data_IF_213438764951
#
_entry.id   IF_213438764951
#
_cell.length_a   1.000
_cell.length_b   1.000
_cell.length_c   1.000
_cell.angle_alpha   90.00
_cell.angle_beta   90.00
_cell.angle_gamma   90.00
#
_symmetry.space_group_name_H-M   'P 1'
#
loop_
_entity.id
_entity.type
_entity.pdbx_description
1 polymer ?
#
# COMPACT_ATOMS: atom_id res chain seq x y z
N UNK A 1 12.03 -7.57 14.75
CA UNK A 1 10.99 -8.58 14.80
C UNK A 1 10.34 -8.90 16.43
N UNK A 2 8.98 -8.44 16.36
CA UNK A 2 8.89 -9.00 17.90
C UNK A 2 7.96 -10.08 17.56
N UNK A 3 8.31 -11.13 18.09
CA UNK A 3 7.61 -12.19 18.92
C UNK A 3 7.82 -12.17 20.28
N UNK A 4 6.46 -12.42 20.45
CA UNK A 4 6.28 -12.22 22.11
C UNK A 4 6.98 -12.95 23.22
N UNK A 5 8.11 -12.40 23.52
CA UNK A 5 9.15 -13.17 24.48
C UNK A 5 10.95 -12.73 25.45
N UNK A 6 11.06 -12.38 26.19
CA UNK A 6 11.52 -11.33 26.84
C UNK A 6 13.47 -11.63 26.86
N UNK A 7 14.32 -10.67 27.18
CA UNK A 7 15.68 -10.99 26.31
C UNK A 7 17.12 -11.13 26.78
N UNK A 8 17.55 -11.37 26.14
CA UNK A 8 19.44 -11.32 26.05
C UNK A 8 19.85 -10.25 25.17
N UNK A 9 21.34 -10.12 25.29
CA UNK A 9 21.93 -9.05 25.25
C UNK A 9 23.06 -8.61 23.71
N UNK A 10 23.43 -7.57 23.76
CA UNK A 10 24.03 -7.09 22.48
C UNK A 10 25.62 -7.14 22.09
N UNK A 11 25.31 -7.44 20.68
CA UNK A 11 26.94 -6.20 20.31
C UNK A 11 27.10 -6.22 19.20
N UNK A 12 27.41 -5.01 18.91
CA UNK A 12 27.50 -3.96 17.42
C UNK A 12 28.97 -4.73 16.97
N UNK A 13 29.30 -4.35 15.79
CA UNK A 13 29.53 -3.12 14.65
C UNK A 13 29.69 -2.93 13.60
N UNK A 14 29.55 -1.77 12.84
CA UNK A 14 29.51 -0.63 11.64
C UNK A 14 31.08 -1.18 10.77
N UNK A 15 30.99 -0.51 9.33
CA UNK A 15 31.77 0.14 8.40
C UNK A 15 30.86 0.08 7.48
N UNK A 16 31.29 1.43 7.24
CA UNK A 16 30.75 2.51 5.45
C UNK A 16 31.96 2.65 5.10
N UNK A 17 32.08 2.26 3.56
CA UNK A 17 32.90 3.07 2.45
C UNK A 17 32.31 4.17 2.11
N UNK A 18 32.80 5.24 2.13
CA UNK A 18 32.41 7.02 1.50
C UNK A 18 32.42 7.01 -0.03
N UNK A 19 31.97 7.16 -1.25
CA UNK A 19 32.97 8.05 -1.97
C UNK A 19 32.50 9.43 -2.95
N UNK A 20 33.49 10.05 -2.96
CA UNK A 20 33.30 11.03 -2.96
C UNK A 20 32.45 11.80 -4.62
N UNK A 21 31.56 12.76 -4.30
CA UNK A 21 30.69 13.70 -5.22
C UNK A 21 31.68 14.55 -6.27
N UNK A 22 33.01 14.66 -5.66
CA UNK A 22 33.78 15.76 -6.80
C UNK A 22 34.09 15.67 -7.90
N UNK A 23 34.25 14.01 -7.61
CA UNK A 23 34.91 13.33 -9.24
C UNK A 23 33.94 13.32 -10.22
N UNK A 24 32.58 13.85 -10.19
CA UNK A 24 31.47 13.09 -10.76
C UNK A 24 31.18 15.03 -11.99
N UNK A 25 31.61 16.02 -11.00
CA UNK A 25 31.22 17.50 -11.24
C UNK A 25 32.44 18.36 -12.46
N UNK A 26 33.34 17.94 -12.11
CA UNK A 26 34.69 18.02 -13.09
C UNK A 26 34.61 17.29 -14.78
N UNK A 27 33.24 16.65 -14.69
CA UNK A 27 33.82 15.64 -16.29
C UNK A 27 32.61 16.39 -16.92
N UNK A 28 31.60 17.02 -16.23
CA UNK A 28 30.54 17.90 -17.62
C UNK A 28 31.22 19.44 -18.00
N UNK A 29 31.29 19.94 -17.09
CA UNK A 29 31.85 21.76 -17.55
C UNK A 29 32.78 21.79 -18.36
N UNK A 30 33.65 21.04 -18.49
CA UNK A 30 34.66 21.42 -19.81
C UNK A 30 34.49 21.03 -21.01
N UNK A 31 33.61 20.65 -20.99
CA UNK A 31 32.65 19.94 -22.39
C UNK A 31 32.28 21.53 -23.25
N UNK A 32 31.69 22.59 -22.98
CA UNK A 32 30.88 22.97 -23.30
C UNK A 32 31.73 24.44 -24.09
N UNK A 33 32.87 24.55 -23.47
CA UNK A 33 33.66 26.06 -23.59
C UNK A 33 34.11 25.83 -25.20
N UNK A 34 34.30 24.71 -25.92
CA UNK A 34 35.06 25.09 -27.34
C UNK A 34 34.49 25.42 -28.79
N UNK A 35 33.05 25.60 -28.76
CA UNK A 35 32.55 25.36 -29.78
C UNK A 35 31.85 26.68 -30.55
N UNK A 36 32.10 27.43 -29.93
CA UNK A 36 31.08 28.57 -30.46
C UNK A 36 31.99 30.09 -31.02
N UNK A 37 32.73 29.54 -32.41
CA UNK A 37 33.20 30.81 -33.12
C UNK A 37 31.91 31.88 -33.61
N UNK A 38 31.81 33.06 -32.89
CA UNK A 38 30.94 33.85 -33.38
C UNK A 38 31.31 34.87 -33.70
N UNK A 39 30.72 35.29 -35.47
CA UNK A 39 30.95 36.57 -36.07
C UNK A 39 31.19 37.67 -35.19
N UNK A 40 31.65 38.40 -35.32
CA UNK A 40 32.12 40.37 -35.12
C UNK A 40 31.04 41.21 -35.54
N UNK A 41 29.85 40.71 -36.42
CA UNK A 41 28.80 41.63 -36.94
C UNK A 41 27.81 41.47 -35.88
N UNK A 42 27.49 40.62 -35.19
CA UNK A 42 26.51 40.16 -34.13
C UNK A 42 26.66 40.95 -32.76
N UNK A 43 27.97 41.37 -32.10
CA UNK A 43 28.71 41.76 -31.04
C UNK A 43 28.14 43.30 -30.71
N UNK A 44 26.80 44.09 -31.87
CA UNK A 44 26.37 45.44 -31.49
C UNK A 44 24.90 45.23 -31.34
N UNK A 45 24.13 43.99 -31.57
CA UNK A 45 22.78 44.40 -31.06
C UNK A 45 22.23 43.38 -29.82
N UNK A 46 22.77 42.28 -29.03
CA UNK A 46 23.04 42.07 -28.73
C UNK A 46 23.17 42.64 -26.67
N UNK A 47 23.78 43.76 -26.25
CA UNK A 47 23.61 44.33 -25.38
C UNK A 47 22.31 44.81 -25.19
N UNK A 48 21.80 45.04 -26.18
CA UNK A 48 20.21 45.83 -26.07
C UNK A 48 18.88 44.89 -25.82
N UNK A 49 18.75 43.38 -26.92
CA UNK A 49 18.09 42.87 -26.68
C UNK A 49 18.19 41.97 -25.55
N UNK A 50 18.81 41.97 -24.84
CA UNK A 50 19.13 41.00 -23.35
C UNK A 50 18.52 41.71 -22.44
N UNK A 51 18.70 42.73 -22.35
CA UNK A 51 18.05 43.38 -21.00
C UNK A 51 16.52 43.91 -21.46
N UNK A 52 16.22 44.20 -22.49
CA UNK A 52 14.57 44.04 -23.12
C UNK A 52 14.09 42.71 -23.10
N UNK A 53 14.45 41.91 -23.10
CA UNK A 53 13.75 40.11 -22.85
C UNK A 53 13.94 40.28 -21.50
N UNK A 54 14.69 40.28 -21.09
CA UNK A 54 14.90 40.39 -19.52
C UNK A 54 13.29 41.11 -18.47
N UNK A 55 13.38 42.40 -19.31
CA UNK A 55 12.22 43.48 -19.00
C UNK A 55 10.79 42.70 -19.28
N UNK A 56 11.03 42.35 -20.03
CA UNK A 56 9.50 41.72 -20.97
C UNK A 56 8.95 40.29 -20.00
N UNK A 57 9.88 39.73 -19.16
CA UNK A 57 9.99 38.47 -18.98
C UNK A 57 9.36 38.61 -17.43
N UNK A 58 10.16 40.06 -16.75
CA UNK A 58 9.87 40.34 -15.61
C UNK A 58 8.53 40.67 -15.39
N UNK A 59 8.13 41.74 -16.11
CA UNK A 59 7.00 42.41 -16.63
C UNK A 59 5.42 41.37 -16.87
N UNK A 60 5.94 40.06 -17.14
CA UNK A 60 4.93 39.37 -17.36
C UNK A 60 4.79 37.98 -16.32
N UNK A 61 5.90 38.28 -15.77
CA UNK A 61 5.51 37.62 -14.01
C UNK A 61 5.39 38.18 -12.55
N UNK A 62 5.56 39.67 -13.00
CA UNK A 62 5.11 40.61 -12.06
C UNK A 62 3.20 41.35 -12.77
N UNK A 63 3.16 41.16 -13.78
CA UNK A 63 1.41 41.21 -14.58
C UNK A 63 0.74 40.13 -14.01
N UNK A 64 1.16 38.93 -13.65
CA UNK A 64 0.66 37.89 -13.54
C UNK A 64 0.13 37.55 -12.11
N UNK A 65 0.77 38.32 -11.39
CA UNK A 65 0.37 38.35 -10.24
C UNK A 65 -1.19 39.72 -9.11
N UNK A 66 -1.82 40.02 -10.61
CA UNK A 66 -3.02 40.52 -10.52
C UNK A 66 -4.06 39.62 -10.62
N UNK A 67 -4.50 38.44 -9.36
CA UNK A 67 -5.48 38.23 -8.76
C UNK A 67 -5.33 37.08 -8.08
N UNK A 68 -5.18 37.51 -6.70
CA UNK A 68 -4.95 36.63 -5.26
C UNK A 68 -6.57 35.82 -5.33
N UNK A 69 -7.03 34.98 -6.25
CA UNK A 69 -7.96 34.03 -5.72
C UNK A 69 -6.57 33.22 -4.83
N UNK A 70 -7.14 33.29 -3.80
CA UNK A 70 -6.35 32.38 -2.53
C UNK A 70 -7.42 30.85 -2.83
N UNK A 71 -6.25 30.20 -3.88
CA UNK A 71 -6.83 28.95 -4.31
C UNK A 71 -6.52 27.70 -3.06
N UNK A 72 -7.10 27.25 -2.45
CA UNK A 72 -7.23 25.83 -1.80
C UNK A 72 -6.05 25.18 -1.73
N UNK A 73 -5.27 25.39 -2.19
CA UNK A 73 -4.24 24.58 -2.02
C UNK A 73 -3.21 24.26 -0.74
N UNK A 74 -3.43 25.49 -0.09
CA UNK A 74 -2.82 25.29 1.34
C UNK A 74 -3.56 24.25 2.58
N UNK A 75 -4.82 24.18 1.69
CA UNK A 75 -5.38 22.97 3.13
C UNK A 75 -4.85 21.10 2.33
N UNK A 76 -4.41 21.22 1.65
CA UNK A 76 -3.73 19.53 1.29
C UNK A 76 -2.65 19.62 1.79
N UNK A 77 -1.68 20.63 1.12
CA UNK A 77 -0.18 20.78 2.16
C UNK A 77 -0.20 20.29 3.39
N UNK A 78 -1.02 21.18 4.07
CA UNK A 78 -0.83 20.49 5.77
C UNK A 78 -1.64 19.25 6.33
N UNK A 79 -2.16 18.39 5.61
CA UNK A 79 -2.84 17.10 5.74
C UNK A 79 -0.94 16.13 5.39
N UNK A 80 -0.06 16.18 4.79
CA UNK A 80 0.59 15.47 4.53
C UNK A 80 2.02 15.10 5.88
N UNK A 81 1.99 16.42 6.55
CA UNK A 81 2.35 16.41 8.06
C UNK A 81 2.78 15.55 8.63
N UNK A 82 1.70 14.33 8.94
CA UNK A 82 1.89 13.04 9.28
C UNK A 82 1.22 12.08 9.07
N UNK A 83 2.17 11.36 8.40
CA UNK A 83 2.11 9.72 7.60
C UNK A 83 1.50 8.99 9.05
N UNK A 84 0.12 8.28 9.02
CA UNK A 84 -0.04 7.33 9.84
C UNK A 84 1.30 6.45 10.32
N UNK A 85 1.75 5.81 11.14
CA UNK A 85 2.51 4.73 11.72
C UNK A 85 1.59 3.38 10.72
N UNK A 86 2.16 2.51 10.33
CA UNK A 86 1.35 1.34 10.21
C UNK A 86 2.01 0.11 10.70
N UNK A 87 1.34 -1.00 11.57
CA UNK A 87 1.54 -1.87 11.98
C UNK A 87 1.41 -2.96 10.87
N UNK A 88 1.87 -4.21 10.69
CA UNK A 88 1.82 -5.51 10.05
C UNK A 88 1.99 -6.68 10.63
N UNK A 89 0.44 -7.24 11.07
CA UNK A 89 -0.25 -8.51 11.26
C UNK A 89 -0.01 -9.32 9.91
N UNK A 90 0.85 -10.74 10.63
CA UNK A 90 0.90 -12.04 10.00
C UNK A 90 0.66 -12.92 10.49
N UNK A 91 -0.60 -13.74 9.85
CA UNK A 91 -1.35 -14.72 10.48
C UNK A 91 0.11 -16.22 9.96
N UNK A 92 0.24 -16.18 10.79
CA UNK A 92 0.71 -18.22 10.64
C UNK A 92 1.08 -19.05 12.14
N UNK A 93 1.07 -20.42 11.91
CA UNK A 93 1.55 -21.01 12.62
C UNK A 93 2.75 -21.53 12.37
N UNK A 94 3.49 -22.63 13.80
CA UNK A 94 4.70 -23.09 13.64
C UNK A 94 4.96 -23.69 12.76
N UNK A 95 4.00 -24.64 12.49
CA UNK A 95 4.17 -25.58 11.61
C UNK A 95 4.70 -25.22 10.31
N UNK A 96 3.57 -24.30 9.66
CA UNK A 96 3.67 -23.32 8.81
C UNK A 96 4.49 -23.10 7.92
N UNK A 97 5.02 -21.73 9.11
CA UNK A 97 6.00 -21.14 9.25
C UNK A 97 7.45 -21.53 8.92
N UNK A 98 7.79 -23.16 9.17
CA UNK A 98 8.66 -23.67 9.60
C UNK A 98 8.92 -24.89 8.25
N UNK A 99 7.95 -25.21 7.90
CA UNK A 99 7.99 -26.34 6.10
C UNK A 99 7.52 -25.34 4.99
N UNK A 100 7.15 -23.97 4.91
CA UNK A 100 6.98 -23.28 3.76
C UNK A 100 8.28 -22.04 3.72
N UNK A 101 9.18 -22.52 2.44
CA UNK A 101 9.90 -21.10 2.29
C UNK A 101 9.85 -20.08 1.76
N UNK A 102 8.08 -19.90 1.69
CA UNK A 102 7.79 -18.68 0.93
C UNK A 102 7.52 -17.51 2.49
N UNK A 103 7.27 -18.29 3.37
CA UNK A 103 7.16 -17.51 4.76
C UNK A 103 8.19 -16.74 4.76
N UNK A 104 9.64 -17.60 4.70
CA UNK A 104 10.64 -16.78 5.04
C UNK A 104 11.26 -15.73 3.70
N UNK A 105 10.40 -16.30 2.39
CA UNK A 105 10.79 -14.89 1.64
C UNK A 105 9.43 -13.60 1.57
N UNK A 106 8.86 -13.99 2.67
CA UNK A 106 7.82 -12.90 3.05
C UNK A 106 7.98 -12.06 4.06
N UNK A 107 9.07 -12.61 5.21
CA UNK A 107 9.59 -12.28 5.73
C UNK A 107 10.70 -11.63 6.10
N UNK A 108 11.33 -11.58 4.97
CA UNK A 108 12.85 -11.26 4.27
C UNK A 108 12.42 -9.42 3.69
N UNK A 109 11.15 -10.26 3.14
CA UNK A 109 10.67 -8.51 2.20
C UNK A 109 10.43 -7.91 3.18
N UNK A 110 9.45 -8.12 4.11
CA UNK A 110 9.60 -7.36 5.07
C UNK A 110 10.35 -6.37 5.82
N UNK A 111 11.15 -7.18 6.08
CA UNK A 111 12.48 -6.62 7.26
C UNK A 111 12.97 -5.91 5.88
N UNK A 112 13.57 -6.19 5.12
CA UNK A 112 14.49 -5.07 3.69
C UNK A 112 13.43 -4.23 3.38
N UNK A 113 12.02 -3.87 3.55
CA UNK A 113 11.66 -2.91 3.19
C UNK A 113 11.29 -1.79 4.62
N UNK A 114 12.02 -2.36 5.73
CA UNK A 114 11.91 -1.32 6.90
C UNK A 114 10.37 -1.54 7.86
N UNK A 115 9.56 -2.77 7.48
CA UNK A 115 8.84 -3.54 8.53
C UNK A 115 8.84 -4.18 9.64
N UNK A 116 8.09 -4.29 10.87
CA UNK A 116 8.39 -4.64 11.85
C UNK A 116 7.31 -5.67 12.21
N UNK A 117 7.40 -6.89 11.30
CA UNK A 117 6.02 -8.19 11.56
C UNK A 117 5.40 -8.37 12.79
N UNK A 118 4.28 -8.11 13.27
CA UNK A 118 3.60 -8.83 14.21
C UNK A 118 2.83 -10.02 13.46
N UNK A 119 3.70 -11.18 14.16
CA UNK A 119 3.06 -12.50 14.31
C UNK A 119 2.23 -13.20 15.17
N UNK A 120 0.82 -13.32 14.06
CA UNK A 120 0.22 -13.60 15.45
C UNK A 120 -0.45 -15.66 15.16
N UNK A 121 -1.17 -16.58 15.75
CA UNK A 121 -1.54 -17.26 15.62
C UNK A 121 -0.30 -18.83 15.45
N UNK A 122 1.10 -17.96 16.04
CA UNK A 122 2.26 -19.10 16.08
C UNK A 122 1.89 -20.63 16.90
N UNK A 123 0.87 -20.39 17.83
CA UNK A 123 0.92 -21.95 18.42
C UNK A 123 -0.60 -22.53 17.96
N UNK A 124 -1.67 -21.81 16.99
CA UNK A 124 -2.68 -22.34 16.67
C UNK A 124 -2.24 -23.81 15.66
N UNK A 125 -3.46 -24.86 16.11
CA UNK A 125 -3.08 -26.33 15.05
C UNK A 125 -4.51 -26.71 14.17
N UNK A 126 -5.43 -25.34 14.22
CA UNK A 126 -6.54 -25.60 13.97
C UNK A 126 -6.44 -24.76 12.83
N UNK A 127 -7.72 -25.09 11.65
CA UNK A 127 -7.72 -24.03 10.47
C UNK A 127 -7.69 -23.52 10.49
N UNK A 128 -6.60 -22.67 9.25
CA UNK A 128 -5.88 -21.85 9.31
C UNK A 128 -6.12 -20.26 9.20
N UNK A 129 -8.14 -20.36 8.03
CA UNK A 129 -8.89 -19.14 7.55
C UNK A 129 -9.48 -18.33 8.51
N UNK A 130 -10.53 -19.46 9.44
CA UNK A 130 -11.40 -19.18 10.17
C UNK A 130 -10.57 -18.12 11.74
N UNK A 131 -9.18 -18.66 11.83
CA UNK A 131 -8.24 -18.54 12.98
C UNK A 131 -7.88 -17.25 12.59
N UNK A 132 -7.30 -16.57 11.57
CA UNK A 132 -7.05 -15.64 10.83
C UNK A 132 -8.04 -14.52 11.41
N UNK A 133 -9.24 -14.29 11.16
CA UNK A 133 -9.99 -13.10 11.50
C UNK A 133 -10.33 -13.62 13.02
N UNK A 134 -10.85 -14.50 13.69
CA UNK A 134 -10.47 -14.74 15.09
C UNK A 134 -9.40 -13.47 15.92
N UNK A 135 -7.98 -14.74 15.50
CA UNK A 135 -6.68 -14.20 16.37
C UNK A 135 -6.52 -12.90 15.70
N UNK A 136 -6.66 -12.40 14.79
CA UNK A 136 -7.00 -10.46 14.58
C UNK A 136 -8.19 -9.96 15.74
N UNK A 137 -9.21 -10.63 15.64
CA UNK A 137 -10.33 -9.74 16.40
C UNK A 137 -9.71 -9.37 18.03
N UNK A 138 -9.33 -10.47 18.71
CA UNK A 138 -9.17 -10.92 19.76
C UNK A 138 -7.66 -9.85 20.11
N UNK A 139 -6.88 -9.99 19.00
CA UNK A 139 -5.63 -8.91 19.22
C UNK A 139 -6.01 -7.40 18.97
N UNK A 140 -7.03 -6.74 18.15
CA UNK A 140 -7.45 -5.87 17.95
C UNK A 140 -8.33 -5.49 19.53
N UNK A 141 -8.62 -6.31 20.40
CA UNK A 141 -9.35 -5.82 21.37
C UNK A 141 -8.66 -5.94 22.24
N UNK A 142 -7.66 -6.55 22.16
CA UNK A 142 -6.42 -6.61 23.74
C UNK A 142 -6.02 -5.44 23.72
N UNK A 143 -6.20 -4.75 25.15
CA UNK A 143 -5.73 -3.31 25.38
C UNK A 143 -4.26 -3.40 26.10
N UNK A 144 -3.37 -4.77 26.24
CA UNK A 144 -2.11 -5.27 26.44
C UNK A 144 -2.00 -4.99 25.06
N UNK A 145 -2.28 -5.71 23.98
CA UNK A 145 -1.49 -5.92 22.80
C UNK A 145 -1.31 -4.45 22.00
N UNK A 146 -2.30 -3.35 22.19
CA UNK A 146 -2.69 -2.68 21.42
C UNK A 146 -2.09 -0.73 22.47
N UNK A 147 -1.35 -1.27 23.05
CA UNK A 147 -1.41 0.09 24.79
C UNK A 147 -0.55 0.71 23.85
N UNK A 148 0.28 0.62 22.80
CA UNK A 148 1.65 1.00 22.22
C UNK A 148 0.89 1.53 20.76
N UNK A 149 -0.26 1.90 20.51
CA UNK A 149 -0.75 1.80 18.94
C UNK A 149 -1.46 2.64 19.32
N UNK A 150 -1.90 3.90 18.60
CA UNK A 150 -2.61 4.88 18.31
C UNK A 150 -4.42 4.34 17.51
N UNK A 151 -5.22 5.14 17.76
CA UNK A 151 -6.58 4.90 17.06
C UNK A 151 -6.82 5.70 15.73
N UNK A 152 -5.98 6.36 15.23
CA UNK A 152 -5.11 7.16 13.72
C UNK A 152 -4.25 6.00 13.20
N UNK A 153 -3.13 5.58 13.96
CA UNK A 153 -2.52 4.27 12.88
C UNK A 153 -3.12 3.44 12.34
N UNK A 154 -2.23 2.90 11.22
CA UNK A 154 -3.06 1.97 10.35
C UNK A 154 -2.33 0.68 10.79
N UNK A 155 -3.82 -0.47 10.41
CA UNK A 155 -3.25 -1.41 10.40
C UNK A 155 -3.03 -2.49 9.12
N UNK A 156 -2.15 -2.81 8.82
CA UNK A 156 -2.00 -4.07 7.46
C UNK A 156 -1.77 -5.41 8.36
N UNK A 157 -3.02 -6.04 7.74
CA UNK A 157 -2.66 -7.28 7.88
C UNK A 157 -2.85 -7.84 6.08
N UNK A 158 -1.68 -9.28 5.99
CA UNK A 158 -1.34 -9.76 4.60
C UNK A 158 -1.40 -11.77 4.97
N UNK A 159 -1.69 -12.07 4.31
CA UNK A 159 -1.21 -13.68 4.39
C UNK A 159 0.23 -13.68 4.24
N UNK A 160 0.92 -14.58 4.92
CA UNK A 160 2.15 -15.01 5.33
C UNK A 160 2.67 -16.19 4.28
N UNK A 161 2.19 -16.77 3.38
CA UNK A 161 2.72 -17.83 2.89
C UNK A 161 2.49 -17.45 1.21
N UNK A 162 2.36 -16.64 0.75
CA UNK A 162 2.08 -16.64 -0.79
C UNK A 162 1.99 -14.72 -1.35
N UNK A 163 2.69 -14.40 -0.48
CA UNK A 163 2.64 -12.47 -0.44
C UNK A 163 4.05 -11.80 -0.06
N UNK A 164 4.22 -10.72 -0.58
CA UNK A 164 5.98 -10.45 -0.10
C UNK A 164 5.55 -8.93 0.06
N UNK A 165 6.42 -8.08 1.01
CA UNK A 165 6.00 -6.87 0.71
C UNK A 165 7.32 -5.89 0.19
N UNK A 166 6.99 -5.21 -1.09
CA UNK A 166 8.04 -4.90 -1.81
C UNK A 166 7.89 -2.99 -1.59
N UNK A 167 7.08 -2.39 -0.92
CA UNK A 167 7.11 -0.77 -0.32
C UNK A 167 7.36 -0.98 1.57
N UNK A 168 7.68 0.43 1.40
CA UNK A 168 7.94 0.64 3.09
C UNK A 168 6.67 1.12 3.64
N UNK A 169 6.65 0.88 4.94
CA UNK A 169 5.25 1.36 5.58
C UNK A 169 4.73 3.01 5.33
N UNK A 170 5.93 4.02 5.05
CA UNK A 170 5.45 5.24 4.80
C UNK A 170 4.66 5.14 3.40
N UNK A 171 5.35 4.44 2.31
CA UNK A 171 5.05 4.31 0.70
C UNK A 171 2.99 4.09 1.04
N UNK A 172 2.99 2.81 1.77
CA UNK A 172 1.61 2.10 1.94
C UNK A 172 0.73 3.30 2.43
N UNK A 173 1.34 3.69 3.74
CA UNK A 173 0.57 5.04 4.70
C UNK A 173 -0.09 5.83 3.67
N UNK A 174 0.80 6.66 2.78
CA UNK A 174 0.30 7.74 1.66
C UNK A 174 -0.31 7.36 1.02
N UNK A 175 -0.05 5.85 -0.04
CA UNK A 175 -1.19 5.33 -0.96
C UNK A 175 -2.56 4.93 0.06
N UNK A 176 -2.70 4.51 1.05
CA UNK A 176 -4.03 4.39 1.86
C UNK A 176 -4.47 6.30 2.06
N UNK A 177 -4.25 7.10 2.42
CA UNK A 177 -4.57 8.67 2.64
C UNK A 177 -5.08 9.04 0.94
N UNK A 178 -4.00 8.81 -0.21
CA UNK A 178 -4.75 9.11 -1.05
C UNK A 178 -5.66 8.56 -1.51
N UNK A 179 -6.59 7.59 -0.99
CA UNK A 179 -7.88 7.48 -1.67
C UNK A 179 -8.88 7.76 -0.61
N UNK A 180 -8.40 9.08 0.27
CA UNK A 180 -9.81 9.85 0.54
C UNK A 180 -10.59 9.25 1.89
N UNK A 181 -11.62 9.19 1.65
CA UNK A 181 -12.23 9.12 2.84
C UNK A 181 -13.00 7.03 2.97
N UNK A 182 -11.98 6.65 3.35
CA UNK A 182 -12.17 4.61 3.02
C UNK A 182 -11.92 4.41 4.35
N UNK A 183 -12.28 3.70 5.36
CA UNK A 183 -12.86 2.93 6.68
C UNK A 183 -11.44 2.18 6.66
N UNK A 184 -11.49 0.86 5.79
CA UNK A 184 -11.09 -0.34 5.79
C UNK A 184 -11.00 -0.56 3.77
N UNK A 185 -9.86 -0.86 3.67
CA UNK A 185 -9.56 -1.35 2.08
C UNK A 185 -8.87 -2.60 2.45
N UNK A 186 -9.55 -3.64 1.46
CA UNK A 186 -9.48 -5.01 1.40
C UNK A 186 -8.54 -5.12 -0.30
N UNK A 187 -7.85 -6.08 -0.20
CA UNK A 187 -7.61 -6.99 -2.00
C UNK A 187 -8.35 -6.95 -3.10
N UNK A 188 -8.78 -6.51 -3.87
CA UNK A 188 -9.37 -6.92 -5.48
C UNK A 188 -8.91 -7.94 -5.73
N UNK A 189 -9.42 -8.85 -6.35
CA UNK A 189 -9.59 -9.86 -7.08
C UNK A 189 -10.44 -10.23 -8.39
N UNK A 190 -9.77 -11.27 -8.93
CA UNK A 190 -10.46 -11.32 -9.94
C UNK A 190 -11.69 -12.73 -10.11
N UNK A 191 -11.54 -13.48 -9.27
CA UNK A 191 -12.42 -14.33 -9.11
C UNK A 191 -13.31 -14.03 -7.98
N UNK A 192 -14.37 -14.61 -8.43
CA UNK A 192 -15.76 -14.76 -7.28
C UNK A 192 -15.36 -16.02 -6.70
N UNK A 193 -14.86 -15.71 -4.94
CA UNK A 193 -14.72 -17.66 -4.79
C UNK A 193 -14.49 -17.07 -2.92
N UNK A 194 -15.09 -18.44 -1.84
CA UNK A 194 -15.85 -19.54 -2.87
C UNK A 194 -17.12 -19.13 -3.28
N UNK A 195 -17.68 -17.90 -3.57
CA UNK A 195 -19.40 -17.83 -3.71
C UNK A 195 -19.52 -18.15 -5.18
N UNK A 196 -20.76 -18.88 -5.06
CA UNK A 196 -21.46 -18.93 -6.15
C UNK A 196 -21.29 -17.71 -7.63
N UNK A 197 -20.78 -18.02 -8.53
CA UNK A 197 -20.42 -16.76 -9.63
C UNK A 197 -22.11 -16.00 -9.83
N UNK A 198 -23.02 -16.94 -10.12
CA UNK A 198 -24.59 -16.94 -10.10
C UNK A 198 -24.92 -15.43 -9.05
N UNK A 199 -24.70 -15.88 -7.69
CA UNK A 199 -24.84 -14.97 -6.51
C UNK A 199 -24.80 -13.60 -6.43
N UNK A 200 -25.74 -13.39 -6.02
CA UNK A 200 -25.39 -11.63 -5.57
C UNK A 200 -24.55 -10.87 -5.04
N UNK A 201 -23.25 -11.82 -4.00
CA UNK A 201 -22.65 -11.28 -3.71
C UNK A 201 -21.28 -11.41 -4.90
N UNK A 202 -21.38 -12.38 -5.82
CA UNK A 202 -20.55 -11.57 -6.74
C UNK A 202 -20.92 -10.96 -8.31
N UNK A 203 -22.65 -10.75 -8.50
CA UNK A 203 -23.16 -10.25 -9.48
C UNK A 203 -23.07 -8.91 -9.16
N UNK A 204 -23.74 -8.33 -7.76
CA UNK A 204 -24.07 -6.99 -7.69
C UNK A 204 -22.46 -6.02 -7.03
N UNK A 205 -21.32 -6.98 -7.48
CA UNK A 205 -19.99 -6.43 -7.35
C UNK A 205 -19.60 -5.34 -8.07
N UNK A 206 -19.56 -4.06 -7.87
CA UNK A 206 -19.12 -3.20 -8.91
C UNK A 206 -18.38 -3.44 -9.97
N UNK A 207 -18.56 -2.54 -11.12
CA UNK A 207 -17.57 -3.27 -12.43
C UNK A 207 -16.17 -2.13 -11.94
N UNK A 208 -14.91 -3.07 -12.53
CA UNK A 208 -13.63 -2.42 -11.94
C UNK A 208 -13.57 -0.76 -12.72
N UNK A 209 -13.22 -0.54 -12.10
CA UNK A 209 -12.52 1.34 -12.37
C UNK A 209 -11.48 1.13 -13.27
N UNK A 210 -10.91 -0.05 -13.10
CA UNK A 210 -9.63 0.08 -14.43
C UNK A 210 -10.14 -0.43 -15.64
N UNK A 211 -8.84 0.80 -16.38
CA UNK A 211 -8.84 0.75 -17.96
C UNK A 211 -9.12 -0.74 -18.71
N UNK A 212 -10.03 -1.22 -19.20
CA UNK A 212 -10.80 -2.36 -20.03
C UNK A 212 -8.91 -2.98 -20.73
N UNK A 213 -8.92 -3.73 -20.77
CA UNK A 213 -7.52 -4.48 -21.67
C UNK A 213 -6.37 -3.97 -20.73
N UNK A 214 -6.33 -3.99 -20.03
CA UNK A 214 -5.27 -3.91 -18.88
C UNK A 214 -4.37 -4.93 -18.72
N UNK A 215 -5.05 -6.15 -18.56
CA UNK A 215 -4.90 -7.57 -18.41
C UNK A 215 -4.99 -8.31 -19.83
N UNK A 216 -4.04 -9.62 -19.60
CA UNK A 216 -4.49 -10.48 -20.42
C UNK A 216 -5.76 -11.46 -20.46
N UNK A 217 -6.04 -11.79 -21.65
CA UNK A 217 -7.18 -12.49 -21.74
C UNK A 217 -7.14 -14.05 -21.04
N UNK A 218 -6.15 -14.52 -20.86
CA UNK A 218 -4.98 -15.69 -20.29
C UNK A 218 -4.67 -15.59 -19.13
N UNK A 219 -4.85 -16.92 -18.66
CA UNK A 219 -3.71 -17.11 -17.25
C UNK A 219 -2.30 -18.02 -17.76
N UNK A 220 -1.49 -17.90 -16.55
CA UNK A 220 -0.47 -18.30 -17.14
C UNK A 220 -0.02 -19.61 -17.29
N UNK A 221 -1.36 -20.22 -17.53
CA UNK A 221 -1.22 -21.33 -17.94
C UNK A 221 -2.30 -21.70 -19.32
N UNK A 222 -2.31 -20.80 -19.60
CA UNK A 222 -3.04 -20.42 -20.86
C UNK A 222 -4.61 -20.48 -20.98
N UNK A 223 -4.91 -20.60 -20.15
CA UNK A 223 -6.49 -21.22 -19.59
C UNK A 223 -7.40 -19.87 -20.32
N UNK A 224 -8.52 -19.57 -21.33
CA UNK A 224 -8.79 -18.73 -22.21
C UNK A 224 -9.81 -18.29 -20.04
N UNK A 225 -9.44 -16.82 -19.74
CA UNK A 225 -10.63 -15.99 -18.74
C UNK A 225 -11.61 -15.82 -19.24
N UNK A 226 -12.66 -15.98 -18.22
CA UNK A 226 -13.78 -15.59 -18.80
C UNK A 226 -14.05 -14.24 -18.54
N UNK A 227 -14.99 -13.38 -19.28
CA UNK A 227 -15.05 -11.80 -19.07
C UNK A 227 -15.11 -11.51 -17.68
N UNK A 228 -16.14 -11.89 -16.82
CA UNK A 228 -16.02 -11.60 -15.68
C UNK A 228 -14.55 -11.83 -14.84
N UNK A 229 -13.43 -12.55 -15.27
CA UNK A 229 -12.03 -12.57 -14.55
C UNK A 229 -11.19 -11.44 -15.35
N UNK A 230 -11.72 -10.75 -16.31
CA UNK A 230 -10.64 -9.99 -16.81
C UNK A 230 -9.74 -8.66 -15.65
N UNK A 231 -10.94 -8.31 -14.84
CA UNK A 231 -10.65 -7.50 -14.49
C UNK A 231 -11.21 -7.37 -13.15
N UNK A 232 -9.89 -6.97 -11.83
CA UNK A 232 -10.66 -7.21 -10.45
C UNK A 232 -11.54 -6.85 -10.30
N UNK A 233 -12.58 -6.97 -8.99
CA UNK A 233 -14.12 -6.44 -8.73
C UNK A 233 -14.29 -6.67 -7.30
N UNK A 234 -13.59 -8.13 -7.16
CA UNK A 234 -14.49 -9.18 -6.49
C UNK A 234 -13.23 -8.77 -4.94
N UNK A 235 -13.70 -8.78 -3.61
CA UNK A 235 -13.09 -9.01 -2.11
C UNK A 235 -12.06 -9.87 -2.33
N UNK A 236 -10.95 -9.82 -2.04
CA UNK A 236 -9.89 -11.23 -1.27
C UNK A 236 -9.05 -10.80 0.24
N UNK A 237 -9.35 -11.45 0.77
CA UNK A 237 -9.07 -11.50 2.44
C UNK A 237 -7.79 -11.34 2.53
N UNK A 238 -6.15 -12.15 1.34
CA UNK A 238 -5.57 -12.11 2.14
C UNK A 238 -4.49 -10.77 1.83
N UNK A 239 -5.07 -9.64 1.53
CA UNK A 239 -4.52 -8.02 1.96
C UNK A 239 -5.61 -7.11 2.68
N UNK A 240 -5.24 -6.80 3.83
CA UNK A 240 -6.70 -5.65 4.41
C UNK A 240 -6.11 -5.08 5.04
N UNK A 241 -6.35 -3.39 4.70
CA UNK A 241 -5.66 -2.23 5.39
C UNK A 241 -7.02 -1.29 6.25
N UNK A 242 -6.42 -0.72 6.92
CA UNK A 242 -7.84 0.35 7.62
C UNK A 242 -6.76 1.01 8.91
N UNK A 243 -7.50 2.27 9.28
CA UNK A 243 -7.40 2.68 10.64
C UNK A 243 -7.40 1.91 11.80
N UNK A 244 -6.67 1.65 13.07
CA UNK A 244 -7.07 0.83 14.15
C UNK A 244 -8.34 0.74 14.80
N UNK A 245 -8.85 2.03 14.73
CA UNK A 245 -10.29 1.97 15.07
C UNK A 245 -11.60 1.52 14.14
N UNK A 246 -11.56 1.42 12.78
CA UNK A 246 -12.37 0.90 11.90
C UNK A 246 -11.59 -0.79 11.89
N UNK A 247 -10.62 -0.80 12.06
CA UNK A 247 -10.08 -2.66 11.66
C UNK A 247 -10.73 -3.25 13.05
N UNK A 248 -10.47 -2.66 14.08
CA UNK A 248 -11.46 -2.80 15.41
C UNK A 248 -13.06 -3.38 14.91
N UNK A 249 -13.64 -2.27 14.53
CA UNK A 249 -15.01 -2.79 14.17
C UNK A 249 -15.41 -3.45 13.15
N UNK A 250 -14.65 -3.63 12.24
CA UNK A 250 -14.35 -4.65 11.01
C UNK A 250 -14.21 -6.05 11.46
N UNK A 251 -13.09 -6.30 12.38
CA UNK A 251 -13.04 -7.56 12.48
C UNK A 251 -13.57 -8.03 13.94
N UNK A 252 -14.38 -7.33 14.23
CA UNK A 252 -15.49 -7.33 15.49
C UNK A 252 -16.30 -7.85 15.00
N UNK A 253 -17.18 -7.34 13.60
CA UNK A 253 -17.86 -7.52 12.99
C UNK A 253 -17.94 -8.89 12.14
N UNK A 254 -17.16 -9.22 11.36
CA UNK A 254 -16.97 -10.29 10.53
C UNK A 254 -16.60 -11.52 11.71
N UNK A 255 -16.08 -11.16 13.07
CA UNK A 255 -15.93 -12.42 13.67
C UNK A 255 -16.97 -12.69 14.67
N UNK A 256 -18.42 -11.91 14.72
CA UNK A 256 -19.30 -11.89 15.32
C UNK A 256 -20.61 -12.76 14.41
N UNK A 257 -20.77 -12.09 13.11
CA UNK A 257 -21.09 -12.89 12.40
C UNK A 257 -20.90 -14.17 11.68
N UNK A 258 -19.39 -14.87 11.85
CA UNK A 258 -18.77 -15.91 12.00
C UNK A 258 -19.75 -17.30 12.55
N UNK A 259 -19.51 -16.15 13.92
CA UNK A 259 -20.70 -17.39 15.18
C UNK A 259 -22.00 -17.51 14.70
N UNK A 260 -21.94 -16.86 14.03
CA UNK A 260 -23.74 -16.95 13.61
C UNK A 260 -24.54 -17.80 13.24
N UNK A 261 -25.63 -18.20 13.37
CA UNK A 261 -26.43 -19.68 12.90
C UNK A 261 -26.50 -19.50 11.30
N UNK A 262 -26.25 -18.04 10.69
CA UNK A 262 -26.53 -17.65 9.41
C UNK A 262 -25.43 -17.91 8.54
N UNK A 263 -23.85 -18.27 9.15
CA UNK A 263 -22.73 -18.62 8.39
C UNK A 263 -22.66 -19.48 7.85
N UNK A 264 -22.92 -20.71 7.01
CA UNK A 264 -22.37 -21.88 6.52
C UNK A 264 -21.23 -21.55 5.89
N UNK A 265 -20.43 -20.55 5.56
CA UNK A 265 -18.63 -20.83 5.09
C UNK A 265 -17.95 -21.32 5.97
N UNK A 266 -17.04 -21.80 5.31
CA UNK A 266 -15.52 -22.34 6.00
C UNK A 266 -14.19 -21.28 5.70
N UNK A 267 -14.26 -20.51 4.92
CA UNK A 267 -13.46 -19.75 4.81
C UNK A 267 -13.31 -18.05 5.46
N UNK A 268 -12.52 -17.52 4.90
CA UNK A 268 -11.94 -16.11 5.48
C UNK A 268 -12.29 -15.30 4.41
N UNK A 269 -12.60 -15.65 3.11
CA UNK A 269 -13.22 -15.03 2.05
C UNK A 269 -14.42 -14.48 1.63
N UNK A 270 -15.32 -15.47 1.98
CA UNK A 270 -16.82 -15.93 1.62
C UNK A 270 -17.52 -14.55 2.56
N UNK A 271 -16.87 -14.38 3.88
CA UNK A 271 -17.88 -13.63 4.90
C UNK A 271 -16.96 -11.97 4.66
N UNK A 272 -15.67 -11.59 3.18
CA UNK A 272 -15.49 -10.16 2.91
C UNK A 272 -16.14 -9.77 2.03
N UNK A 273 -17.26 -11.01 1.14
CA UNK A 273 -17.85 -10.34 0.29
C UNK A 273 -19.20 -10.19 0.56
N UNK A 274 -19.52 -11.05 1.81
CA UNK A 274 -20.73 -10.25 2.27
C UNK A 274 -20.87 -9.18 3.31
N UNK A 275 -19.90 -8.69 3.88
CA UNK A 275 -19.58 -7.32 4.82
C UNK A 275 -19.52 -5.87 3.63
N UNK A 276 -19.55 -6.36 2.15
CA UNK A 276 -20.27 -5.16 1.37
C UNK A 276 -21.58 -4.67 1.87
N UNK A 277 -22.44 -5.42 2.52
CA UNK A 277 -23.63 -5.17 2.98
C UNK A 277 -23.80 -4.35 4.59
N UNK A 278 -22.53 -4.59 5.16
CA UNK A 278 -22.75 -3.53 6.35
C UNK A 278 -21.38 -2.58 6.47
N UNK A 279 -20.67 -2.57 5.49
CA UNK A 279 -19.35 -1.62 5.76
C UNK A 279 -19.70 -0.77 5.05
N UNK A 280 -20.37 0.40 4.61
CA UNK A 280 -20.60 1.47 3.94
C UNK A 280 -19.82 2.07 2.80
N UNK A 281 -17.98 1.89 3.97
CA UNK A 281 -17.06 2.70 3.25
C UNK A 281 -16.14 1.83 3.24
N UNK A 282 -16.52 0.53 3.48
CA UNK A 282 -15.25 -0.49 2.03
C UNK A 282 -14.96 0.19 1.17
N UNK A 283 -13.78 0.04 1.05
CA UNK A 283 -12.97 0.35 0.10
C UNK A 283 -12.00 -0.94 -0.83
N UNK A 284 -12.00 -0.91 -2.37
CA UNK A 284 -10.79 -1.72 -3.48
C UNK A 284 -9.41 -1.78 -3.44
N UNK A 285 -8.75 -2.15 -3.17
CA UNK A 285 -7.17 -1.91 -3.79
C UNK A 285 -7.56 -2.51 -5.11
N UNK A 286 -7.09 -1.69 -6.36
CA UNK A 286 -6.47 -1.79 -7.75
C UNK A 286 -5.75 -1.38 -8.06
N UNK A 287 -5.15 -1.89 -8.76
CA UNK A 287 -4.29 -3.66 -8.76
C UNK A 287 -3.27 -3.17 -7.67
N UNK A 288 -3.31 -4.05 -7.00
CA UNK A 288 -2.29 -4.28 -5.86
C UNK A 288 -1.49 -2.87 -5.53
N UNK A 289 -2.33 -2.04 -5.05
CA UNK A 289 -0.98 -0.73 -4.64
C UNK A 289 -0.86 -0.86 -3.16
N UNK A 290 -1.19 -2.12 -2.64
CA UNK A 290 -0.96 -2.35 -1.33
C UNK A 290 0.60 -3.31 -1.07
N UNK A 291 -0.07 -4.11 -1.44
CA UNK A 291 1.02 -5.47 -1.70
C UNK A 291 0.91 -6.51 -3.18
N UNK A 292 2.14 -6.72 -3.71
CA UNK A 292 1.87 -7.86 -4.57
C UNK A 292 1.43 -9.36 -4.34
N UNK A 293 0.83 -9.95 -4.66
CA UNK A 293 0.82 -11.33 -4.39
C UNK A 293 0.93 -11.50 -5.22
N UNK A 294 1.32 -13.15 -5.38
CA UNK A 294 2.24 -14.04 -6.31
C UNK A 294 1.09 -14.62 -7.52
#
# INVERSE_FOLDING_TARGET
>A
MAIVSTPADDRLKQTSRQTSWWTLYKRTVTSWARSAMISPRIAVLTPILIPLTLLMILYSITSSHGSSSTIQHGLHLASWSKVPKVHLFVPVNEEAAITTPAFCRTMQGAVVNGWSPIIFNWSVKSSYQFRKVQGLAELLASPVYMRDMKEDDLILTMDALDAWLQLSPDVVARRFLEMGDVSVVVAAEKNCWPNDKEGHDCVDAPVSPLIKGLFWKDDRNGRQLDPEELAPRHANSGTVIGRLSDMRAFYAGLWGFMNSDRYDGYDDQSIQHATRRWQPRLGLSYPSVLALTR
#
